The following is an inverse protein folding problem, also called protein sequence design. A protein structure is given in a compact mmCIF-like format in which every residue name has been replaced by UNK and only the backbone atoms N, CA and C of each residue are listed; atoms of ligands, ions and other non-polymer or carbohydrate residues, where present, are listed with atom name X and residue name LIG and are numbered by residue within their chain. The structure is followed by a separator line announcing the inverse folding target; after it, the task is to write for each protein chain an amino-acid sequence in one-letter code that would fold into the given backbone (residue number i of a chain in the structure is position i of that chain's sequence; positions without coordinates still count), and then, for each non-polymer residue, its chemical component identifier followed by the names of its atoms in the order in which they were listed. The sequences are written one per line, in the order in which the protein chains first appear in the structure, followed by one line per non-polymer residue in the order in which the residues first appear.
data_IF_341195385740
#
_entry.id   IF_341195385740
#
_cell.length_a   1.000
_cell.length_b   1.000
_cell.length_c   1.000
_cell.angle_alpha   90.00
_cell.angle_beta   90.00
_cell.angle_gamma   90.00
#
_symmetry.space_group_name_H-M   'P 1'
#
loop_
_entity.id
_entity.type
_entity.pdbx_description
1 polymer ?
#
# COMPACT_ATOMS: atom_id res chain seq x y z
N UNK A 1 17.62 13.99 47.31
CA UNK A 1 16.41 13.57 46.18
C UNK A 1 17.34 13.58 44.89
N UNK A 2 17.19 12.24 44.02
CA UNK A 2 17.19 12.40 42.75
C UNK A 2 16.40 12.76 41.78
N UNK A 3 16.16 13.50 41.48
CA UNK A 3 14.93 13.50 40.13
C UNK A 3 15.76 13.05 38.93
N UNK A 4 15.34 12.01 38.81
CA UNK A 4 15.76 11.39 37.56
C UNK A 4 14.67 11.54 36.32
N UNK A 5 14.21 12.44 36.02
CA UNK A 5 12.89 13.14 35.17
C UNK A 5 13.66 12.03 33.91
N UNK A 6 12.63 11.26 33.29
CA UNK A 6 12.40 10.28 32.32
C UNK A 6 13.00 11.27 30.96
N UNK A 7 13.85 11.62 30.53
CA UNK A 7 14.11 12.21 29.01
C UNK A 7 13.56 11.59 28.19
N UNK A 8 13.74 10.35 28.03
CA UNK A 8 13.80 9.49 26.80
C UNK A 8 12.36 9.48 26.40
N UNK A 9 11.10 9.30 27.49
CA UNK A 9 9.44 9.16 27.30
C UNK A 9 9.10 10.74 26.25
N UNK A 10 9.72 12.00 26.78
CA UNK A 10 9.26 12.85 26.44
C UNK A 10 9.35 13.41 25.37
N UNK A 11 10.69 13.36 24.73
CA UNK A 11 11.51 14.04 23.73
C UNK A 11 10.89 12.36 22.55
N UNK A 12 11.04 11.39 22.85
CA UNK A 12 10.40 10.60 22.03
C UNK A 12 8.63 11.03 21.70
N UNK A 13 8.11 11.68 22.72
CA UNK A 13 6.61 12.27 22.43
C UNK A 13 6.22 13.48 21.47
N UNK A 14 7.63 14.43 21.95
CA UNK A 14 7.19 15.67 21.09
C UNK A 14 7.88 15.30 19.60
N UNK A 15 8.75 14.45 19.65
CA UNK A 15 9.51 14.04 17.71
C UNK A 15 8.01 13.46 17.11
N UNK A 16 7.55 12.47 17.55
CA UNK A 16 6.16 11.79 17.12
C UNK A 16 4.85 12.70 17.01
N UNK A 17 4.79 13.79 17.70
CA UNK A 17 3.91 15.02 17.66
C UNK A 17 4.22 15.81 16.28
N UNK A 18 5.44 15.93 15.55
CA UNK A 18 6.02 16.70 14.67
C UNK A 18 5.59 15.85 12.94
N UNK A 19 6.32 14.38 13.67
CA UNK A 19 6.42 13.45 12.49
C UNK A 19 4.67 13.55 12.34
N UNK A 20 3.51 13.50 13.14
CA UNK A 20 2.19 13.40 12.88
C UNK A 20 1.34 15.18 11.95
N UNK A 21 2.54 15.71 12.32
CA UNK A 21 2.00 17.50 11.94
C UNK A 21 2.30 17.10 10.39
N UNK A 22 3.48 17.05 10.03
CA UNK A 22 3.92 16.44 8.97
C UNK A 22 3.42 15.66 7.78
N UNK A 23 2.68 14.30 8.23
CA UNK A 23 1.72 13.47 7.71
C UNK A 23 0.89 14.14 7.36
N UNK A 24 -0.01 14.96 8.43
CA UNK A 24 -1.24 15.72 8.26
C UNK A 24 -1.22 16.87 7.08
N UNK A 25 -0.17 17.25 7.13
CA UNK A 25 0.23 18.44 6.01
C UNK A 25 0.06 17.93 4.62
N UNK A 26 1.39 17.06 4.77
CA UNK A 26 1.65 15.78 3.28
C UNK A 26 -0.23 15.60 2.71
N UNK A 27 -0.73 14.60 3.83
CA UNK A 27 -2.00 14.70 3.28
C UNK A 27 -3.11 15.21 3.04
N UNK A 28 -3.19 17.13 3.40
CA UNK A 28 -3.84 18.02 2.76
C UNK A 28 -3.59 18.41 1.37
N UNK A 29 -2.48 18.44 1.40
CA UNK A 29 -1.61 18.20 -0.39
C UNK A 29 -1.52 17.28 -1.65
N UNK A 30 -2.24 16.23 -1.20
CA UNK A 30 -2.69 14.55 -1.95
C UNK A 30 -3.21 15.66 -2.75
N UNK A 31 -4.39 16.49 -2.84
CA UNK A 31 -5.30 16.83 -3.83
C UNK A 31 -4.56 18.10 -4.46
N UNK A 32 -3.47 18.68 -4.10
CA UNK A 32 -3.01 19.61 -5.23
C UNK A 32 -1.68 20.01 -5.99
N UNK A 33 -0.79 18.67 -5.27
CA UNK A 33 0.68 19.13 -5.80
C UNK A 33 1.51 17.71 -5.74
N UNK A 34 1.02 16.47 -4.57
CA UNK A 34 1.78 15.49 -4.67
C UNK A 34 1.95 14.88 -5.64
N UNK A 35 2.94 14.61 -6.46
CA UNK A 35 3.59 13.54 -7.40
C UNK A 35 4.44 12.34 -6.66
N UNK A 36 4.12 11.39 -7.76
CA UNK A 36 4.94 9.99 -7.81
C UNK A 36 6.47 10.56 -7.13
N UNK A 37 7.09 11.30 -8.29
CA UNK A 37 8.54 11.33 -7.31
C UNK A 37 8.58 11.61 -6.07
N UNK A 38 7.94 13.28 -5.35
CA UNK A 38 7.51 13.12 -3.88
C UNK A 38 7.69 11.92 -3.23
N UNK A 39 6.58 11.27 -3.18
CA UNK A 39 6.25 9.82 -2.44
C UNK A 39 7.58 8.89 -2.83
N UNK A 40 8.39 9.23 -4.00
CA UNK A 40 9.25 7.78 -3.73
C UNK A 40 10.38 8.01 -3.05
N UNK A 41 10.67 9.57 -2.70
CA UNK A 41 11.50 10.51 -1.59
C UNK A 41 11.12 9.78 -0.27
N UNK A 42 9.92 10.31 -0.09
CA UNK A 42 9.69 9.76 1.30
C UNK A 42 9.18 8.87 1.53
N UNK A 43 9.16 7.55 0.80
CA UNK A 43 8.75 6.01 0.80
C UNK A 43 9.31 5.09 2.11
N UNK A 44 11.09 5.73 1.97
CA UNK A 44 11.55 5.00 3.31
C UNK A 44 11.12 5.68 5.03
N UNK A 45 10.81 6.62 5.00
CA UNK A 45 10.25 7.44 5.93
C UNK A 45 8.91 6.75 5.77
N UNK A 46 7.65 6.74 5.60
CA UNK A 46 6.97 6.26 5.15
C UNK A 46 7.01 4.38 6.05
N UNK A 47 7.81 3.85 5.37
CA UNK A 47 8.29 2.34 5.49
C UNK A 47 8.48 2.20 7.12
N UNK A 48 9.42 3.37 7.57
CA UNK A 48 10.18 3.13 9.16
C UNK A 48 8.58 3.65 9.92
N UNK A 49 7.75 4.38 10.04
CA UNK A 49 6.69 5.21 10.14
C UNK A 49 5.71 3.78 10.66
N UNK A 50 5.80 2.90 9.64
CA UNK A 50 4.63 1.80 9.52
C UNK A 50 5.53 0.92 10.41
N UNK A 51 6.90 1.00 10.55
CA UNK A 51 7.39 -0.45 11.32
C UNK A 51 7.95 0.11 13.07
N UNK A 52 7.31 1.44 13.10
CA UNK A 52 7.87 1.71 14.12
C UNK A 52 7.27 1.37 15.82
N UNK A 53 6.10 0.59 15.41
CA UNK A 53 5.64 -0.02 16.57
C UNK A 53 4.78 1.02 17.39
N UNK A 54 4.88 2.17 17.15
CA UNK A 54 4.22 3.38 17.89
C UNK A 54 2.51 3.75 16.82
N UNK A 55 1.51 2.86 17.84
CA UNK A 55 -0.19 2.44 17.18
C UNK A 55 -0.66 3.71 16.33
N UNK A 56 -0.38 5.05 17.09
CA UNK A 56 -0.96 6.07 16.62
C UNK A 56 -0.49 6.89 15.02
N UNK A 57 1.27 6.99 15.41
CA UNK A 57 2.25 6.89 13.82
C UNK A 57 1.55 6.02 12.95
N UNK A 58 1.49 4.33 12.82
CA UNK A 58 1.55 3.64 12.07
C UNK A 58 0.01 3.71 11.54
N UNK A 59 -1.12 4.16 12.20
CA UNK A 59 -2.53 4.21 11.53
C UNK A 59 -2.63 5.73 11.07
N UNK A 60 -1.80 6.67 11.08
CA UNK A 60 -1.82 7.91 10.81
C UNK A 60 -1.36 7.29 9.52
N UNK A 61 0.20 7.35 9.46
CA UNK A 61 0.93 6.43 7.61
C UNK A 61 -0.28 6.11 7.03
N UNK A 62 -0.76 4.84 7.27
CA UNK A 62 -2.22 4.06 6.41
C UNK A 62 -3.00 5.27 6.12
N UNK A 63 -3.54 6.03 6.78
CA UNK A 63 -4.39 7.01 5.88
C UNK A 63 -4.10 7.51 5.24
N UNK A 64 -2.56 8.29 5.25
CA UNK A 64 -1.85 9.37 4.65
C UNK A 64 -1.74 8.03 2.90
N UNK A 65 -1.02 6.94 3.36
CA UNK A 65 -1.25 6.20 2.00
C UNK A 65 -2.27 5.68 1.63
N UNK A 66 -3.20 5.53 2.56
CA UNK A 66 -4.93 5.09 1.62
C UNK A 66 -5.45 6.22 0.69
N UNK A 67 -5.16 7.52 1.86
CA UNK A 67 -6.17 8.46 0.56
C UNK A 67 -4.82 8.78 -0.55
N UNK A 68 -3.37 8.76 -0.49
CA UNK A 68 -3.33 8.85 -1.81
C UNK A 68 -3.10 8.10 -2.99
N UNK A 69 -3.51 6.56 -2.22
CA UNK A 69 -3.76 5.68 -3.45
C UNK A 69 -5.33 5.46 -4.34
N UNK A 70 -6.20 5.82 -3.28
CA UNK A 70 -7.70 6.28 -3.57
C UNK A 70 -7.57 7.25 -4.56
N UNK A 71 -6.46 8.58 -3.93
CA UNK A 71 -6.29 9.25 -5.40
C UNK A 71 -5.76 9.18 -6.79
N UNK A 72 -4.38 8.24 -6.36
CA UNK A 72 -3.96 7.90 -7.71
C UNK A 72 -3.45 6.28 -7.65
N UNK A 73 -4.58 5.26 -8.19
CA UNK A 73 -4.53 3.82 -7.83
C UNK A 73 -3.63 3.17 -8.51
N UNK A 74 -3.11 3.59 -9.30
CA UNK A 74 -2.07 3.32 -10.95
C UNK A 74 -0.50 3.25 -9.52
N UNK A 75 -0.12 4.27 -8.66
CA UNK A 75 0.79 4.25 -8.06
C UNK A 75 0.97 3.41 -7.06
N UNK A 76 -0.38 2.85 -6.16
CA UNK A 76 -0.62 1.75 -5.30
C UNK A 76 0.97 0.76 -4.91
N UNK A 77 1.58 0.25 -6.49
CA UNK A 77 2.84 -0.68 -6.54
C UNK A 77 4.01 -0.27 -5.73
N UNK A 78 3.75 0.58 -5.52
CA UNK A 78 5.52 1.92 -5.05
C UNK A 78 4.63 0.86 -3.39
N UNK A 79 4.21 0.72 -2.42
CA UNK A 79 3.43 0.90 -1.19
C UNK A 79 3.72 -0.82 -1.31
N UNK A 80 3.41 -1.81 -1.98
CA UNK A 80 3.55 -3.17 -1.81
C UNK A 80 4.41 -3.70 -1.04
N UNK A 81 6.02 -3.35 -1.58
CA UNK A 81 6.86 -4.56 -0.52
C UNK A 81 6.87 -3.95 0.81
N UNK A 82 6.78 -2.06 1.13
CA UNK A 82 6.46 -2.00 2.46
C UNK A 82 5.04 -2.19 3.30
N UNK A 83 3.90 -2.40 2.11
CA UNK A 83 2.70 -3.41 2.84
C UNK A 83 3.04 -5.05 3.74
N UNK A 84 3.43 -5.53 2.66
CA UNK A 84 4.26 -6.92 3.11
C UNK A 84 4.94 -7.06 4.44
N UNK A 85 6.23 -6.04 4.07
CA UNK A 85 7.26 -6.09 5.50
C UNK A 85 5.93 -5.71 6.78
N UNK A 86 4.80 -5.13 6.51
CA UNK A 86 4.23 -5.11 7.65
C UNK A 86 3.42 -6.34 8.19
N UNK A 87 3.00 -7.01 7.34
CA UNK A 87 2.49 -8.52 7.36
C UNK A 87 3.52 -9.12 7.98
N UNK A 88 4.76 -8.96 7.41
CA UNK A 88 5.78 -10.27 7.99
C UNK A 88 6.47 -9.69 8.96
N UNK A 89 5.85 -8.58 10.08
CA UNK A 89 6.11 -8.11 10.91
C UNK A 89 6.08 -8.93 12.53
N UNK A 90 6.99 -9.12 12.79
CA UNK A 90 6.91 -9.91 14.34
C UNK A 90 6.60 -8.89 15.47
N UNK A 91 6.44 -7.62 14.66
CA UNK A 91 5.93 -6.57 15.93
C UNK A 91 4.48 -7.02 15.96
N UNK A 92 4.09 -7.20 17.34
CA UNK A 92 2.25 -7.75 16.76
C UNK A 92 1.47 -6.03 16.87
N UNK A 93 1.59 -4.87 17.18
CA UNK A 93 1.50 -4.00 16.74
C UNK A 93 1.33 -3.25 15.03
N UNK A 94 2.20 -3.68 14.72
CA UNK A 94 2.44 -3.47 13.14
C UNK A 94 1.85 -4.80 12.59
N UNK A 95 1.84 -5.90 12.91
CA UNK A 95 0.83 -6.76 12.01
C UNK A 95 -0.73 -6.76 12.66
N UNK A 96 -1.02 -6.22 13.11
CA UNK A 96 -2.52 -6.55 14.25
C UNK A 96 -3.31 -4.91 13.13
N UNK A 97 -2.27 -3.91 12.92
CA UNK A 97 -2.51 -2.58 12.32
C UNK A 97 -2.68 -3.61 10.90
N UNK A 98 -1.91 -4.03 10.35
CA UNK A 98 -1.56 -4.44 9.09
C UNK A 98 -2.91 -5.12 8.46
N UNK A 99 -3.35 -6.20 9.26
CA UNK A 99 -4.82 -7.09 9.12
C UNK A 99 -6.03 -6.00 9.46
N UNK A 100 -6.11 -4.63 9.98
CA UNK A 100 -7.18 -3.62 10.51
C UNK A 100 -7.05 -3.23 8.97
N UNK A 101 -5.95 -2.96 8.47
CA UNK A 101 -6.27 -2.23 7.10
C UNK A 101 -6.30 -3.16 5.62
N UNK A 102 -6.10 -4.79 5.99
CA UNK A 102 -5.97 -5.07 4.75
C UNK A 102 -7.27 -5.67 3.74
N UNK A 103 -8.32 -5.60 4.21
CA UNK A 103 -9.55 -5.19 3.32
C UNK A 103 -9.15 -3.93 2.42
N UNK A 104 -8.85 -3.15 3.02
CA UNK A 104 -8.79 -1.07 1.83
C UNK A 104 -7.58 -1.93 1.05
N UNK A 105 -6.29 -2.38 1.21
CA UNK A 105 -5.47 -2.59 0.71
C UNK A 105 -5.30 -3.79 -0.46
N UNK A 106 -6.02 -4.83 -0.29
CA UNK A 106 -6.10 -6.06 -1.45
C UNK A 106 -6.62 -5.35 -2.61
N UNK A 107 -7.70 -4.65 -2.33
CA UNK A 107 -8.20 -3.50 -3.56
C UNK A 107 -7.56 -2.90 -4.76
N UNK A 108 -6.35 -2.26 -3.99
CA UNK A 108 -5.36 -1.93 -4.91
C UNK A 108 -4.17 -2.83 -5.22
N UNK A 109 -3.79 -3.80 -4.37
CA UNK A 109 -3.35 -4.97 -4.99
C UNK A 109 -3.69 -6.00 -5.41
N UNK A 110 -4.38 -5.85 -6.51
CA UNK A 110 -5.53 -6.97 -7.33
C UNK A 110 -4.10 -8.22 -7.97
N UNK A 111 -3.31 -8.20 -8.82
CA UNK A 111 -2.24 -8.68 -9.46
C UNK A 111 -1.52 -9.19 -8.20
N UNK A 112 -1.77 -9.12 -6.97
CA UNK A 112 -0.71 -9.95 -5.78
C UNK A 112 -1.92 -10.90 -4.93
N UNK A 113 -2.92 -10.13 -4.93
CA UNK A 113 -4.15 -10.69 -3.53
C UNK A 113 -4.35 -12.46 -3.42
N UNK A 114 -3.98 -13.08 -4.70
CA UNK A 114 -3.57 -14.68 -3.75
C UNK A 114 -2.26 -14.73 -2.97
N UNK A 115 -0.84 -13.74 -3.64
CA UNK A 115 0.36 -13.92 -2.46
C UNK A 115 -0.07 -13.20 -1.01
N UNK A 116 -0.68 -12.29 -0.82
CA UNK A 116 -1.06 -11.57 0.07
C UNK A 116 -2.02 -12.41 0.96
N UNK A 117 -3.07 -13.03 0.55
CA UNK A 117 -4.08 -14.16 1.20
C UNK A 117 -3.30 -15.13 1.80
N UNK A 118 -2.35 -15.62 1.02
CA UNK A 118 -1.27 -16.61 1.24
C UNK A 118 -0.49 -16.31 2.94
N UNK A 119 0.25 -15.04 2.79
CA UNK A 119 1.27 -14.49 4.01
C UNK A 119 0.39 -14.51 4.57
N UNK A 120 -0.83 -13.45 4.48
CA UNK A 120 -1.34 -12.96 5.30
C UNK A 120 -1.92 -14.52 6.46
N UNK A 121 -2.56 -15.35 5.81
CA UNK A 121 -2.87 -16.39 6.96
C UNK A 121 -1.71 -17.40 7.24
N UNK A 122 -0.48 -17.31 7.00
CA UNK A 122 0.33 -18.07 7.27
C UNK A 122 1.03 -17.36 8.22
N UNK A 123 1.19 -15.80 8.59
CA UNK A 123 1.63 -14.58 9.34
C UNK A 123 0.52 -15.36 10.59
N UNK A 124 -1.20 -15.43 10.57
CA UNK A 124 -2.14 -15.09 11.48
C UNK A 124 -1.43 -16.33 11.79
N UNK A 125 -1.67 -17.74 11.65
CA UNK A 125 -0.95 -18.57 12.17
C UNK A 125 0.38 -18.97 13.48
N UNK A 126 1.48 -18.30 12.47
CA UNK A 126 2.72 -18.06 13.48
C UNK A 126 2.29 -17.24 14.55
N UNK A 127 1.86 -16.03 14.33
CA UNK A 127 1.04 -14.79 15.48
C UNK A 127 -0.05 -15.53 16.58
N UNK A 128 -0.72 -16.64 16.09
CA UNK A 128 -1.79 -16.99 16.69
C UNK A 128 -2.91 -15.97 17.02
N UNK A 129 -2.90 -15.19 15.79
CA UNK A 129 -3.88 -14.47 15.63
C UNK A 129 -5.33 -14.93 14.50
N UNK A 130 -6.62 -14.14 14.93
CA UNK A 130 -7.03 -14.73 13.71
C UNK A 130 -7.36 -13.85 12.95
N UNK A 131 -7.22 -13.98 11.58
CA UNK A 131 -7.16 -13.18 10.48
C UNK A 131 -8.75 -13.30 9.54
N UNK A 132 -9.37 -14.10 10.01
CA UNK A 132 -10.68 -14.57 9.39
C UNK A 132 -11.55 -13.19 8.90
N UNK A 133 -11.98 -12.13 9.91
CA UNK A 133 -12.78 -11.30 9.66
C UNK A 133 -12.06 -10.28 8.79
N UNK A 134 -10.77 -9.84 8.25
CA UNK A 134 -10.08 -9.22 7.58
C UNK A 134 -10.07 -10.01 6.22
N UNK A 135 -10.17 -11.39 6.18
CA UNK A 135 -10.10 -12.36 5.26
C UNK A 135 -11.55 -12.04 4.37
N UNK A 136 -12.55 -11.95 5.42
CA UNK A 136 -13.76 -11.87 4.49
C UNK A 136 -14.12 -10.43 4.59
N UNK A 137 -13.85 -9.80 4.76
CA UNK A 137 -14.31 -8.53 4.46
C UNK A 137 -13.20 -8.18 3.21
N UNK A 138 -12.38 -8.46 2.71
CA UNK A 138 -11.25 -8.45 1.85
C UNK A 138 -11.66 -9.04 0.75
N UNK A 139 -12.26 -10.30 0.68
CA UNK A 139 -13.40 -11.17 -0.12
C UNK A 139 -14.32 -10.27 -0.66
N UNK A 140 -15.31 -10.17 0.40
CA UNK A 140 -16.52 -9.05 0.06
C UNK A 140 -16.33 -7.49 -0.91
N UNK A 141 -15.21 -7.11 -0.77
CA UNK A 141 -15.03 -5.66 -1.30
C UNK A 141 -14.31 -6.54 -2.83
N UNK A 142 -13.24 -7.41 -2.65
CA UNK A 142 -12.88 -8.00 -4.23
C UNK A 142 -14.02 -8.24 -5.22
N UNK A 143 -14.95 -8.79 -4.50
CA UNK A 143 -16.02 -9.41 -4.90
C UNK A 143 -16.88 -8.21 -5.84
N UNK A 144 -17.18 -7.11 -5.22
CA UNK A 144 -18.29 -5.68 -5.24
C UNK A 144 -17.21 -5.19 -6.56
N UNK A 145 -15.98 -4.66 -6.09
CA UNK A 145 -14.99 -4.26 -7.16
C UNK A 145 -15.12 -4.86 -8.43
N UNK A 146 -15.33 -6.02 -8.46
CA UNK A 146 -15.52 -7.02 -9.35
C UNK A 146 -16.89 -6.77 -10.29
N UNK A 147 -17.75 -5.84 -9.67
CA UNK A 147 -19.43 -5.76 -10.44
C UNK A 147 -19.21 -4.35 -10.35
N UNK A 148 -18.23 -3.38 -10.66
CA UNK A 148 -18.44 -2.30 -10.44
C UNK A 148 -18.16 -1.70 -11.96
N UNK A 149 -18.97 -1.56 -12.85
CA UNK A 149 -18.84 -1.08 -14.05
C UNK A 149 -17.49 -0.17 -14.95
N UNK A 150 -17.19 0.56 -13.78
CA UNK A 150 -16.35 1.86 -13.55
C UNK A 150 -14.81 0.72 -13.71
N UNK A 151 -14.71 0.33 -12.85
CA UNK A 151 -13.61 -0.65 -13.02
C UNK A 151 -13.34 -1.60 -14.20
N UNK A 152 -14.04 -2.01 -15.02
CA UNK A 152 -13.70 -3.13 -16.35
C UNK A 152 -13.54 -2.13 -17.24
N UNK A 153 -13.96 -0.91 -17.45
CA UNK A 153 -13.26 -0.21 -18.64
C UNK A 153 -11.73 -0.04 -18.94
N UNK A 154 -11.39 0.29 -17.90
CA UNK A 154 -10.15 0.29 -17.48
C UNK A 154 -8.79 -0.81 -17.65
N UNK A 155 -9.27 -2.03 -17.19
CA UNK A 155 -9.20 -3.03 -17.15
C UNK A 155 -9.25 -3.73 -18.76
N UNK A 156 -9.94 -3.24 -19.86
CA UNK A 156 -9.94 -3.41 -20.89
C UNK A 156 -9.63 -3.04 -21.98
N UNK A 157 -9.12 -1.43 -21.34
CA UNK A 157 -8.30 -0.26 -21.96
C UNK A 157 -6.57 -1.01 -21.60
N UNK A 158 -6.35 -1.60 -20.80
CA UNK A 158 -5.00 -2.08 -20.86
C UNK A 158 -4.86 -3.04 -21.40
N UNK A 159 -5.67 -4.19 -21.49
CA UNK A 159 -5.42 -5.40 -22.20
C UNK A 159 -5.75 -4.92 -23.80
N UNK A 160 -6.58 -3.63 -24.20
CA UNK A 160 -6.81 -3.48 -25.59
C UNK A 160 -5.34 -3.15 -26.08
N UNK A 161 -4.82 -2.18 -25.66
CA UNK A 161 -3.48 -1.02 -25.67
C UNK A 161 -2.35 -2.34 -25.74
N UNK A 162 -1.90 -3.07 -25.35
CA UNK A 162 -0.89 -4.18 -25.09
C UNK A 162 -1.03 -5.08 -26.51
N UNK A 163 -2.46 -5.83 -26.16
CA UNK A 163 -2.45 -6.52 -27.55
C UNK A 163 -2.50 -5.66 -29.18
N UNK A 164 -3.14 -4.60 -29.09
CA UNK A 164 -2.38 -3.53 -30.17
C UNK A 164 -0.86 -3.33 -30.50
N UNK A 165 -0.02 -3.50 -29.54
CA UNK A 165 1.42 -2.78 -29.74
C UNK A 165 2.17 -4.67 -29.83
N UNK A 166 1.58 -5.50 -29.58
CA UNK A 166 1.86 -6.91 -30.22
C UNK A 166 1.80 -7.29 -31.43
N UNK A 167 0.44 -6.60 -32.26
CA UNK A 167 0.40 -7.36 -33.14
C UNK A 167 1.03 -5.93 -34.56
N UNK A 168 1.03 -5.12 -33.74
CA UNK A 168 2.21 -4.21 -34.83
C UNK A 168 3.77 -4.36 -34.63
N UNK A 169 4.51 -4.95 -34.26
CA UNK A 169 5.81 -5.71 -34.61
C UNK A 169 5.97 -6.79 -35.23
N UNK A 170 4.91 -7.56 -35.54
CA UNK A 170 4.90 -8.69 -36.60
C UNK A 170 4.99 -8.42 -38.26
N UNK A 171 4.87 -7.90 -38.53
CA UNK A 171 4.99 -7.29 -39.73
C UNK A 171 5.77 -6.00 -40.82
N UNK A 172 7.23 -6.28 -39.84
CA UNK A 172 8.19 -5.86 -40.99
C UNK A 172 9.36 -6.23 -40.79
N UNK A 173 9.50 -7.43 -41.74
CA UNK A 173 10.52 -8.19 -41.92
C UNK A 173 10.13 -9.24 -42.96
N UNK A 174 9.99 -8.76 -44.61
CA UNK A 174 10.53 -9.48 -45.47
C UNK A 174 10.12 -8.87 -47.06
N UNK A 175 11.01 -8.13 -47.80
CA UNK A 175 11.63 -8.38 -48.86
C UNK A 175 11.70 -7.15 -49.62
N UNK A 176 13.37 -7.96 -49.87
CA UNK A 176 14.55 -6.83 -50.86
C UNK A 176 15.33 -7.49 -51.53
N UNK A 177 15.08 -7.61 -53.03
CA UNK A 177 15.73 -8.28 -54.22
C UNK A 177 15.66 -9.28 -54.61
N UNK A 178 14.82 -8.71 -55.73
CA UNK A 178 15.04 -9.37 -57.33
C UNK A 178 14.50 -8.18 -58.28
N UNK A 179 14.79 -7.03 -59.00
CA UNK A 179 15.44 -6.87 -60.14
C UNK A 179 16.36 -6.28 -60.94
#
# INVERSE_FOLDING_TARGET
MKLSISIDEYTSSIIIDDILLILNELKSHIDDYLSIDHIELILDSITNYLLSGNKQLIEQTYEFILKYIEKYPQHSLIFYSTYIKCILSKNLIVFQMAIEHFSHFIIYFQSKTHELFYILLKQGLINKIDVTTSITQAIRLLNLHRYDPITYTNLTSTISSKLAIATTTTTTTTTTTND
#
